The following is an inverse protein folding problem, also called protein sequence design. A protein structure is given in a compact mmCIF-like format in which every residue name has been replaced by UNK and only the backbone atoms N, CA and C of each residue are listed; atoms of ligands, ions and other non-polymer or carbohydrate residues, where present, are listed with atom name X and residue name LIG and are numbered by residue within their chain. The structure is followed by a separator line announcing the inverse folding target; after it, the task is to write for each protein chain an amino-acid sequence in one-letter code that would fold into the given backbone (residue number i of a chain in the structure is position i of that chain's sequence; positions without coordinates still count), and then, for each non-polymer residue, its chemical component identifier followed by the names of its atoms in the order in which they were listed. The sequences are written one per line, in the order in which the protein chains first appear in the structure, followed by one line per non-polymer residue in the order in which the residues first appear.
data_IF_995075296394
#
_entry.id   IF_995075296394
#
_cell.length_a   1.000
_cell.length_b   1.000
_cell.length_c   1.000
_cell.angle_alpha   90.00
_cell.angle_beta   90.00
_cell.angle_gamma   90.00
#
_symmetry.space_group_name_H-M   'P 1'
#
loop_
_entity.id
_entity.type
_entity.pdbx_description
1 polymer ?
#
# COMPACT_ATOMS: atom_id res chain seq x y z
N UNK A 1 6.80 -6.88 9.30
CA UNK A 1 6.54 -5.85 8.34
C UNK A 1 7.47 -6.74 7.19
N UNK A 2 7.18 -6.58 5.92
CA UNK A 2 8.13 -6.47 5.01
C UNK A 2 7.35 -6.29 3.81
N UNK A 3 8.49 -5.18 2.59
CA UNK A 3 8.10 -4.45 1.71
C UNK A 3 8.36 -5.29 0.27
N UNK A 4 7.98 -5.97 -0.48
CA UNK A 4 8.14 -6.43 -1.73
C UNK A 4 8.04 -5.84 -2.86
N UNK A 5 9.26 -5.44 -3.72
CA UNK A 5 9.04 -4.97 -4.77
C UNK A 5 7.66 -6.51 -5.97
N UNK A 6 7.94 -5.57 -7.29
CA UNK A 6 6.86 -5.85 -8.48
C UNK A 6 7.82 -7.69 -9.12
N UNK A 7 9.19 -7.58 -8.64
CA UNK A 7 9.64 -9.40 -9.38
C UNK A 7 9.58 -10.23 -7.71
N UNK A 8 8.96 -9.71 -6.88
CA UNK A 8 8.71 -10.64 -5.54
C UNK A 8 10.12 -10.80 -4.61
N UNK A 9 10.71 -9.69 -4.74
CA UNK A 9 11.99 -9.54 -3.71
C UNK A 9 11.72 -8.69 -2.57
N UNK A 10 11.98 -9.27 -1.18
CA UNK A 10 11.86 -8.06 -0.11
C UNK A 10 13.31 -6.77 -0.62
N UNK A 11 12.84 -5.63 -0.48
CA UNK A 11 13.05 -4.54 -0.55
C UNK A 11 13.53 -4.07 1.00
N UNK A 12 12.84 -4.42 2.17
CA UNK A 12 12.76 -4.25 3.23
C UNK A 12 11.71 -4.96 4.43
N UNK A 13 12.23 -5.28 5.40
CA UNK A 13 12.34 -5.93 6.50
C UNK A 13 12.18 -5.17 7.47
N UNK A 14 10.95 -5.21 8.76
CA UNK A 14 10.92 -4.61 9.97
C UNK A 14 10.77 -5.45 10.58
N UNK A 15 11.71 -6.62 11.74
CA UNK A 15 11.59 -7.99 12.85
C UNK A 15 10.65 -6.86 13.47
N UNK A 16 9.49 -6.85 13.82
CA UNK A 16 8.54 -6.24 14.98
C UNK A 16 9.38 -6.90 16.61
N UNK A 17 8.74 -5.93 17.26
CA UNK A 17 8.82 -6.23 18.81
C UNK A 17 7.79 -6.58 19.70
N UNK A 18 8.04 -6.88 20.56
CA UNK A 18 7.32 -8.01 21.20
C UNK A 18 5.51 -7.04 21.25
N UNK A 19 4.58 -7.34 20.56
CA UNK A 19 3.36 -7.99 20.80
C UNK A 19 2.27 -6.72 21.14
N UNK A 20 2.94 -5.41 20.81
CA UNK A 20 2.07 -4.73 21.15
C UNK A 20 1.33 -3.66 20.10
N UNK A 21 1.32 -3.40 18.80
CA UNK A 21 1.78 -2.72 17.94
C UNK A 21 0.84 -3.40 17.04
N UNK A 22 -0.59 -3.18 16.14
CA UNK A 22 -1.09 -3.26 15.07
C UNK A 22 -0.48 -2.96 14.00
N UNK A 23 -0.76 -3.66 12.92
CA UNK A 23 0.23 -4.01 11.69
C UNK A 23 0.41 -2.25 10.75
N UNK A 24 -1.06 -1.39 10.79
CA UNK A 24 -0.23 0.58 10.73
C UNK A 24 0.35 1.12 12.09
N UNK A 25 0.33 0.16 13.22
CA UNK A 25 1.42 1.02 14.23
C UNK A 25 2.64 0.21 13.84
N UNK A 26 2.76 -0.65 13.47
CA UNK A 26 4.18 -1.27 12.93
C UNK A 26 4.76 -0.09 11.63
N UNK A 27 3.85 0.05 10.84
CA UNK A 27 4.04 0.36 9.62
C UNK A 27 4.57 2.03 10.33
N UNK A 28 4.10 2.50 11.06
CA UNK A 28 4.06 4.56 11.10
C UNK A 28 5.47 4.37 11.85
N UNK A 29 5.74 3.52 12.44
CA UNK A 29 6.84 3.51 13.24
C UNK A 29 8.39 3.07 12.85
N UNK A 30 8.28 2.17 11.93
CA UNK A 30 8.95 1.93 10.74
C UNK A 30 9.79 2.89 10.17
N UNK A 31 11.43 2.67 9.70
CA UNK A 31 12.22 3.81 9.27
C UNK A 31 11.63 4.06 7.68
N UNK A 32 10.40 2.84 7.46
CA UNK A 32 10.31 2.94 5.84
C UNK A 32 9.03 3.91 6.05
N UNK A 33 7.96 3.47 6.99
CA UNK A 33 6.91 4.04 7.02
C UNK A 33 7.18 5.86 7.70
N UNK A 34 8.07 6.61 8.43
CA UNK A 34 8.19 7.77 8.14
C UNK A 34 8.82 8.15 6.96
N UNK A 35 9.89 7.08 6.34
CA UNK A 35 9.71 8.08 4.61
C UNK A 35 8.82 7.96 3.90
N UNK A 36 7.86 7.26 3.78
CA UNK A 36 6.30 7.35 2.54
C UNK A 36 6.23 8.56 3.25
N UNK A 37 5.67 8.80 5.03
CA UNK A 37 5.27 10.00 5.32
C UNK A 37 5.62 11.28 4.87
N UNK A 38 7.34 11.18 4.90
CA UNK A 38 8.07 12.67 4.69
C UNK A 38 8.35 12.58 3.21
N UNK A 39 7.59 11.95 2.35
CA UNK A 39 8.29 11.71 0.87
C UNK A 39 9.30 11.78 0.82
N UNK A 40 10.39 10.62 1.11
CA UNK A 40 12.07 10.78 1.22
C UNK A 40 12.03 9.21 0.54
N UNK A 41 11.22 8.60 0.45
CA UNK A 41 11.44 7.27 -0.68
C UNK A 41 11.17 8.32 -1.90
N UNK A 42 12.62 8.25 -2.58
CA UNK A 42 12.08 8.88 -4.45
C UNK A 42 11.71 8.12 -4.90
N UNK A 43 10.29 7.90 -4.95
CA UNK A 43 9.26 7.19 -5.80
C UNK A 43 9.24 7.93 -7.05
N UNK A 44 9.07 7.22 -7.95
CA UNK A 44 9.02 8.03 -9.30
C UNK A 44 7.83 8.92 -9.52
N UNK A 45 7.40 9.89 -10.20
CA UNK A 45 6.56 10.95 -10.40
C UNK A 45 5.13 9.95 -11.06
N UNK A 46 3.88 10.47 -10.85
CA UNK A 46 2.86 10.26 -11.49
C UNK A 46 3.30 9.80 -13.18
N UNK A 47 2.81 8.71 -13.34
CA UNK A 47 2.60 8.17 -15.03
C UNK A 47 1.44 7.87 -15.53
N UNK A 48 1.38 8.18 -16.83
CA UNK A 48 0.26 7.64 -18.24
C UNK A 48 0.51 6.88 -17.97
N UNK A 49 -0.54 5.98 -17.76
CA UNK A 49 -1.16 4.45 -17.82
C UNK A 49 -1.38 4.34 -19.91
N UNK A 50 -1.08 3.13 -20.04
CA UNK A 50 -1.43 2.60 -21.38
C UNK A 50 -2.88 3.08 -21.79
N UNK A 51 -3.13 3.84 -23.03
CA UNK A 51 -5.09 3.72 -22.71
C UNK A 51 -5.35 4.93 -22.19
N UNK A 52 -4.93 5.54 -21.20
CA UNK A 52 -5.39 6.25 -20.00
C UNK A 52 -4.44 8.15 -20.65
N UNK A 53 -5.57 9.13 -20.60
CA UNK A 53 -5.29 10.72 -20.43
C UNK A 53 -4.70 10.98 -18.85
N UNK A 54 -4.80 10.22 -17.87
CA UNK A 54 -4.84 10.72 -16.52
C UNK A 54 -3.41 10.20 -16.19
N UNK A 55 -2.78 10.53 -15.84
CA UNK A 55 -1.85 10.28 -14.61
C UNK A 55 -1.73 9.78 -13.38
N UNK A 56 -1.00 8.72 -12.90
CA UNK A 56 -1.62 7.89 -11.86
C UNK A 56 -0.27 7.77 -10.91
N UNK A 57 -0.04 7.96 -9.35
CA UNK A 57 0.80 7.65 -8.70
C UNK A 57 1.02 6.04 -8.55
N UNK A 58 2.55 6.13 -8.35
CA UNK A 58 3.41 5.11 -7.82
C UNK A 58 2.64 4.92 -6.50
N UNK A 59 1.73 3.61 -5.96
CA UNK A 59 1.48 3.41 -4.42
C UNK A 59 2.07 1.35 -4.45
N UNK A 60 2.25 1.69 -3.32
CA UNK A 60 2.01 0.50 -2.03
C UNK A 60 0.61 -0.56 -2.21
N UNK A 61 0.92 -1.37 -2.03
CA UNK A 61 -0.25 -2.45 -2.06
C UNK A 61 -0.53 -2.63 -0.55
N UNK A 62 -0.87 -2.59 0.47
CA UNK A 62 -1.24 -2.97 1.86
C UNK A 62 -2.77 -4.00 1.76
N UNK A 63 -2.25 -4.80 3.26
CA UNK A 63 -3.71 -4.99 3.46
C UNK A 63 -4.88 -4.22 3.88
N UNK A 64 -6.19 -4.78 4.26
CA UNK A 64 -7.04 -4.16 4.89
C UNK A 64 -6.79 -2.99 6.28
N UNK A 65 -5.75 -3.70 6.74
CA UNK A 65 -5.26 -3.02 8.18
C UNK A 65 -4.60 -1.34 7.76
N UNK A 66 -3.50 -1.61 7.00
CA UNK A 66 -3.02 -0.29 6.47
C UNK A 66 -4.50 1.19 6.22
N UNK A 67 -4.47 2.23 6.37
CA UNK A 67 -5.30 3.53 5.98
C UNK A 67 -5.04 3.82 4.64
N UNK A 68 -6.08 4.06 3.55
CA UNK A 68 -6.30 4.37 2.15
C UNK A 68 -5.27 5.77 2.41
N UNK A 69 -3.96 5.66 1.20
CA UNK A 69 -3.76 7.45 1.35
C UNK A 69 -3.13 7.26 -0.57
N UNK A 70 -2.42 9.11 -0.41
CA UNK A 70 -1.83 8.79 -1.62
C UNK A 70 -0.91 8.12 -2.02
N UNK A 71 0.16 7.10 -1.86
CA UNK A 71 0.94 6.63 -1.45
C UNK A 71 0.77 5.06 -1.21
N UNK A 72 -0.15 4.76 -1.01
CA UNK A 72 -1.43 3.48 -0.32
C UNK A 72 -2.42 3.11 -0.84
N UNK A 73 -2.18 1.83 -1.18
CA UNK A 73 -3.93 1.64 -1.64
C UNK A 73 -4.20 0.04 -0.93
N UNK A 74 -5.21 -0.04 -0.26
CA UNK A 74 -5.68 -1.21 0.27
C UNK A 74 -7.05 -1.85 -0.68
N UNK A 75 -7.22 -2.94 -0.22
CA UNK A 75 -8.75 -3.07 -0.90
C UNK A 75 -9.75 -2.66 -0.25
N UNK A 76 -10.53 -3.11 -1.33
CA UNK A 76 -12.04 -2.33 -1.46
C UNK A 76 -12.71 -3.03 0.32
N UNK A 77 -12.88 -2.54 1.22
CA UNK A 77 -13.90 -3.19 2.19
C UNK A 77 -14.90 -4.06 1.74
N UNK A 78 -15.44 -4.18 0.62
CA UNK A 78 -16.84 -4.96 0.20
C UNK A 78 -17.90 -4.66 0.93
N UNK A 79 -17.95 -3.99 1.65
CA UNK A 79 -18.96 -3.69 3.17
C UNK A 79 -20.61 -3.48 2.47
N UNK A 80 -20.10 -2.78 0.98
CA UNK A 80 -21.24 -2.06 0.51
C UNK A 80 -21.48 -2.37 -1.14
N UNK A 81 -20.49 -3.81 -1.26
CA UNK A 81 -21.40 -4.11 -2.94
C UNK A 81 -22.37 -4.88 -3.20
N UNK A 82 -22.74 -4.51 -4.00
CA UNK A 82 -24.09 -5.29 -4.74
C UNK A 82 -23.57 -6.43 -5.04
N UNK A 83 -24.56 -7.39 -4.74
CA UNK A 83 -23.96 -8.99 -5.32
C UNK A 83 -24.09 -9.01 -6.93
N UNK A 84 -22.40 -9.51 -7.25
CA UNK A 84 -22.21 -9.91 -8.70
C UNK A 84 -23.53 -10.76 -9.18
N UNK A 85 -25.02 -10.67 -10.01
CA UNK A 85 -25.62 -11.15 -10.38
C UNK A 85 -24.81 -12.03 -11.77
N UNK A 86 -24.34 -13.35 -11.46
CA UNK A 86 -24.33 -14.30 -12.26
C UNK A 86 -25.05 -14.53 -13.34
N UNK A 87 -25.78 -13.94 -14.15
CA UNK A 87 -26.52 -14.34 -15.52
C UNK A 87 -26.03 -16.08 -15.83
N UNK A 88 -26.53 -16.89 -15.32
CA UNK A 88 -26.12 -18.06 -15.92
C UNK A 88 -26.56 -18.62 -17.22
#
# INVERSE_FOLDING_TARGET
MAVCNANYRFIFVDVGDFGRLSDGGVLSNSSFGQSLENYSLKISPCHQLPGSSYAFPYVIVGDEAFPLKTYMMRQFPGQHLEPYITTD
#
